data_IF_298754882579
#
_entry.id   IF_298754882579
#
_cell.length_a   1.000
_cell.length_b   1.000
_cell.length_c   1.000
_cell.angle_alpha   90.00
_cell.angle_beta   90.00
_cell.angle_gamma   90.00
#
_symmetry.space_group_name_H-M   'P 1'
#
loop_
_entity.id
_entity.type
_entity.pdbx_description
1 polymer ?
#
# COMPACT_ATOMS: atom_id res chain seq x y z
N UNK A 1 -2.70 -10.80 25.35
CA UNK A 1 -2.98 -9.85 24.56
C UNK A 1 -2.82 -10.79 23.22
N UNK A 2 -4.28 -10.89 22.33
CA UNK A 2 -3.90 -11.25 20.94
C UNK A 2 -2.69 -10.24 20.14
N UNK A 3 -1.71 -10.86 19.44
CA UNK A 3 -0.83 -11.06 18.82
C UNK A 3 -1.90 -10.22 17.13
N UNK A 4 -2.08 -9.14 17.46
CA UNK A 4 -2.82 -8.95 15.69
C UNK A 4 -2.02 -9.28 15.04
N UNK A 5 -1.98 -10.08 13.56
CA UNK A 5 -1.37 -10.07 12.70
C UNK A 5 -0.95 -8.61 12.25
N UNK A 6 0.31 -8.46 11.98
CA UNK A 6 0.84 -6.89 11.14
C UNK A 6 1.19 -7.21 9.79
N UNK A 7 -0.26 -6.37 9.22
CA UNK A 7 -0.22 -6.15 7.81
C UNK A 7 -0.10 -5.15 7.30
N UNK A 8 1.12 -4.69 6.34
CA UNK A 8 1.34 -3.21 5.63
C UNK A 8 0.94 -3.05 4.56
N UNK A 9 0.83 -2.86 3.65
CA UNK A 9 0.29 -2.48 2.09
C UNK A 9 0.80 -1.13 1.98
N UNK A 10 1.31 -1.83 0.61
CA UNK A 10 2.65 -0.64 0.01
C UNK A 10 2.17 -0.82 -1.38
N UNK A 11 2.95 0.52 -2.16
CA UNK A 11 3.15 0.42 -3.61
C UNK A 11 4.72 -0.03 -4.18
N UNK A 12 4.82 -0.96 -4.76
CA UNK A 12 6.05 -1.31 -5.62
C UNK A 12 6.64 -0.21 -6.07
N UNK A 13 5.80 0.45 -6.85
CA UNK A 13 6.57 2.47 -7.33
C UNK A 13 7.96 2.61 -6.17
N UNK A 14 6.54 2.74 -5.28
CA UNK A 14 7.34 3.94 -3.57
C UNK A 14 8.75 2.85 -3.24
N UNK A 15 8.37 1.86 -3.15
CA UNK A 15 9.59 0.82 -2.77
C UNK A 15 10.85 0.35 -3.75
N UNK A 16 10.75 0.64 -5.21
CA UNK A 16 11.55 0.82 -6.04
C UNK A 16 12.26 2.03 -6.24
N UNK A 17 11.41 3.25 -5.54
CA UNK A 17 12.15 4.60 -5.41
C UNK A 17 12.90 4.01 -4.46
N UNK A 18 12.57 3.75 -2.99
CA UNK A 18 13.50 3.66 -1.64
C UNK A 18 14.54 2.66 -2.44
N UNK A 19 15.08 2.29 -3.09
CA UNK A 19 16.13 1.42 -3.64
C UNK A 19 15.93 0.03 -3.27
N UNK A 20 15.03 -0.62 -3.02
CA UNK A 20 14.35 -2.18 -3.13
C UNK A 20 15.20 -3.27 -3.93
N UNK A 21 15.09 -2.34 -4.86
CA UNK A 21 15.78 -3.30 -5.93
C UNK A 21 17.38 -3.76 -5.99
N UNK A 22 17.76 -3.00 -5.39
CA UNK A 22 19.20 -2.73 -4.73
C UNK A 22 20.05 -3.29 -3.69
N UNK A 23 19.28 -3.09 -2.58
CA UNK A 23 19.23 -3.33 -1.35
C UNK A 23 19.54 -4.74 -1.00
N UNK A 24 20.77 -4.85 0.12
CA UNK A 24 20.92 -6.11 0.92
C UNK A 24 19.82 -6.70 1.24
N UNK A 25 19.97 -8.17 1.05
CA UNK A 25 18.76 -8.87 2.19
C UNK A 25 18.44 -8.42 3.81
N UNK A 26 17.08 -8.15 3.90
CA UNK A 26 17.29 -7.85 5.54
C UNK A 26 17.18 -9.00 6.53
N UNK A 27 16.72 -8.28 7.45
CA UNK A 27 16.84 -9.89 8.67
C UNK A 27 15.28 -10.04 8.53
N UNK A 28 14.87 -11.16 8.68
CA UNK A 28 12.74 -11.14 8.71
C UNK A 28 12.32 -10.39 10.16
N UNK A 29 10.94 -9.82 9.61
CA UNK A 29 10.29 -9.07 10.16
C UNK A 29 8.71 -10.49 10.86
N UNK A 30 8.34 -9.88 11.92
CA UNK A 30 7.32 -10.55 12.38
C UNK A 30 5.84 -9.58 11.31
N UNK A 31 6.29 -8.74 10.44
CA UNK A 31 4.68 -7.67 9.51
C UNK A 31 5.49 -9.03 8.49
N UNK A 32 3.54 -8.82 7.98
CA UNK A 32 3.33 -8.90 6.82
C UNK A 32 3.22 -8.37 5.40
N UNK A 33 3.87 -8.18 4.20
CA UNK A 33 3.54 -7.13 3.60
C UNK A 33 2.88 -7.64 2.55
N UNK A 34 1.83 -6.54 1.63
CA UNK A 34 1.25 -6.59 0.70
C UNK A 34 1.62 -5.86 -0.49
N UNK A 35 2.36 -5.91 -1.72
CA UNK A 35 2.74 -4.80 -2.41
C UNK A 35 1.70 -4.84 -4.04
N UNK A 36 1.09 -3.58 -4.22
CA UNK A 36 0.35 -3.46 -5.11
C UNK A 36 1.61 -2.70 -6.24
N UNK A 37 2.18 -3.97 -7.08
CA UNK A 37 2.88 -3.99 -8.45
C UNK A 37 2.77 -4.08 -9.77
N UNK A 38 2.90 -3.73 -10.55
CA UNK A 38 2.93 -4.36 -12.02
C UNK A 38 4.46 -4.32 -12.62
N UNK A 39 5.26 -3.30 -12.54
CA UNK A 39 6.22 -3.20 -13.26
C UNK A 39 7.76 -2.80 -12.53
N UNK A 40 7.27 -2.35 -11.41
CA UNK A 40 8.45 -1.56 -10.94
C UNK A 40 9.39 -2.23 -10.07
N UNK A 41 9.29 -3.74 -9.50
CA UNK A 41 9.84 -4.79 -8.63
C UNK A 41 10.50 -6.09 -10.01
N UNK A 42 11.69 -5.58 -9.43
CA UNK A 42 12.61 -6.53 -10.31
C UNK A 42 12.72 -7.56 -9.04
N UNK A 43 13.42 -8.50 -9.91
CA UNK A 43 13.47 -9.92 -8.88
C UNK A 43 14.37 -10.14 -7.85
N UNK A 44 15.29 -8.86 -7.53
CA UNK A 44 15.51 -8.87 -6.09
C UNK A 44 14.90 -7.79 -5.24
N UNK A 45 14.42 -6.79 -5.65
CA UNK A 45 12.93 -6.44 -4.92
C UNK A 45 11.82 -7.54 -4.62
N UNK A 46 11.46 -8.57 -4.78
CA UNK A 46 10.78 -9.53 -4.32
C UNK A 46 11.05 -10.16 -3.74
N UNK A 47 12.85 -10.95 -3.62
CA UNK A 47 13.77 -11.20 -2.38
C UNK A 47 13.61 -10.76 -1.69
N UNK A 48 13.56 -9.52 -1.80
CA UNK A 48 14.29 -8.80 -0.59
C UNK A 48 12.36 -8.27 0.42
N UNK A 49 11.42 -8.73 -0.04
CA UNK A 49 10.46 -8.79 0.49
C UNK A 49 10.26 -10.24 1.40
N UNK A 50 10.89 -11.27 0.64
CA UNK A 50 10.40 -12.61 0.96
C UNK A 50 11.27 -12.72 2.50
N UNK A 51 12.94 -11.96 2.23
CA UNK A 51 13.86 -12.19 3.29
C UNK A 51 13.08 -11.83 4.58
N UNK A 52 12.29 -10.14 4.18
CA UNK A 52 12.06 -9.34 6.28
C UNK A 52 10.88 -9.67 5.72
N UNK A 53 9.58 -10.49 5.37
CA UNK A 53 8.32 -10.24 5.67
C UNK A 53 7.84 -11.30 6.00
N UNK A 54 7.04 -11.82 7.42
CA UNK A 54 6.13 -12.95 7.95
C UNK A 54 5.70 -13.40 6.49
N UNK A 55 4.83 -13.44 5.86
CA UNK A 55 4.03 -13.33 4.71
C UNK A 55 4.39 -12.43 3.76
N UNK A 56 4.61 -12.53 2.32
CA UNK A 56 4.89 -11.52 0.98
C UNK A 56 3.91 -11.98 0.11
N UNK A 57 2.65 -10.79 0.21
CA UNK A 57 1.49 -10.97 -0.78
C UNK A 57 1.57 -9.94 -1.56
N UNK A 58 2.01 -10.40 -2.79
CA UNK A 58 2.10 -9.66 -4.20
C UNK A 58 0.73 -9.16 -5.00
N UNK A 59 -0.04 -8.21 -5.52
CA UNK A 59 -1.25 -7.55 -5.97
C UNK A 59 -0.72 -7.51 -7.79
N UNK A 60 -0.82 -8.27 -8.55
CA UNK A 60 -0.23 -7.45 -10.16
C UNK A 60 -1.44 -7.75 -11.16
N UNK A 61 -1.34 -6.84 -11.65
CA UNK A 61 -2.22 -7.29 -13.32
C UNK A 61 -1.47 -8.11 -14.46
N UNK A 62 0.06 -7.85 -14.24
CA UNK A 62 1.19 -8.30 -14.78
C UNK A 62 1.34 -9.83 -15.13
N UNK A 63 1.31 -10.40 -15.71
CA UNK A 63 1.21 -11.98 -16.12
C UNK A 63 2.46 -11.89 -16.36
N UNK A 64 3.89 -11.12 -16.59
CA UNK A 64 5.27 -11.44 -16.93
C UNK A 64 6.04 -10.61 -15.57
N UNK A 65 5.83 -10.75 -14.29
CA UNK A 65 5.94 -9.73 -13.48
C UNK A 65 7.19 -10.64 -12.53
N UNK A 66 7.86 -10.29 -12.46
CA UNK A 66 9.25 -11.03 -12.04
C UNK A 66 9.30 -12.17 -10.71
N UNK A 67 7.90 -11.70 -9.92
CA UNK A 67 7.51 -12.53 -8.76
C UNK A 67 7.06 -14.26 -9.23
N UNK A 68 6.86 -14.08 -10.73
CA UNK A 68 6.23 -15.66 -10.74
C UNK A 68 7.56 -16.93 -11.12
N UNK A 69 8.96 -15.93 -11.36
CA UNK A 69 10.02 -16.70 -11.72
C UNK A 69 10.65 -17.05 -10.02
N UNK A 70 10.37 -16.34 -8.92
CA UNK A 70 10.75 -16.72 -7.75
C UNK A 70 9.72 -17.76 -7.07
N UNK A 71 10.89 -18.54 -6.52
CA UNK A 71 10.08 -19.84 -5.67
C UNK A 71 10.57 -19.77 -4.07
N UNK A 72 9.55 -18.77 -3.44
CA UNK A 72 9.99 -18.75 -2.11
C UNK A 72 8.86 -18.98 -0.71
N UNK A 73 8.48 -19.81 -0.33
CA UNK A 73 7.34 -20.63 0.65
C UNK A 73 6.29 -19.34 1.11
N UNK A 74 7.09 -18.39 1.27
CA UNK A 74 6.24 -17.20 2.26
C UNK A 74 5.23 -15.84 1.24
N UNK A 75 6.01 -16.14 -0.67
CA UNK A 75 5.63 -15.43 -1.27
C UNK A 75 3.85 -15.65 -1.97
N UNK A 76 3.13 -15.00 -1.69
CA UNK A 76 1.89 -15.59 -2.35
C UNK A 76 1.57 -14.67 -3.73
N UNK A 77 0.69 -14.81 -4.49
CA UNK A 77 0.60 -13.77 -6.13
C UNK A 77 -1.12 -14.17 -6.02
N UNK A 78 -1.72 -12.36 -5.83
CA UNK A 78 -2.89 -12.80 -6.41
C UNK A 78 -2.98 -11.87 -7.62
N UNK A 79 -3.62 -12.89 -8.58
CA UNK A 79 -3.62 -11.77 -10.06
C UNK A 79 -4.60 -10.73 -9.80
N UNK A 80 -4.68 -9.70 -10.16
CA UNK A 80 -6.21 -8.07 -10.21
C UNK A 80 -6.36 -8.53 -11.84
N UNK A 81 -7.63 -8.96 -11.94
CA UNK A 81 -8.21 -9.06 -13.30
C UNK A 81 -9.10 -7.57 -14.02
N UNK A 82 -9.29 -6.98 -13.31
CA UNK A 82 -9.45 -5.56 -12.64
C UNK A 82 -8.88 -4.26 -12.30
N UNK A 83 -9.79 -3.61 -12.33
CA UNK A 83 -8.85 -1.72 -12.08
C UNK A 83 -9.62 -1.71 -10.16
N UNK A 84 -10.39 -2.63 -9.92
CA UNK A 84 -10.74 -2.32 -8.34
C UNK A 84 -9.74 -3.49 -7.86
N UNK A 85 -9.32 -3.08 -6.19
CA UNK A 85 -8.89 -3.36 -5.56
C UNK A 85 -9.72 -4.39 -4.34
N UNK A 86 -10.89 -4.42 -4.50
CA UNK A 86 -11.99 -4.76 -3.58
C UNK A 86 -11.54 -6.72 -3.86
N UNK A 87 -11.67 -7.04 -4.96
CA UNK A 87 -11.41 -8.64 -4.59
C UNK A 87 -10.10 -8.95 -4.39
N UNK A 88 -9.18 -8.54 -4.48
CA UNK A 88 -8.03 -8.72 -4.46
C UNK A 88 -7.83 -8.31 -2.56
N UNK A 89 -8.85 -7.47 -1.93
CA UNK A 89 -8.55 -7.18 -0.52
C UNK A 89 -9.32 -8.56 -0.10
N UNK A 90 -10.90 -9.16 -0.61
CA UNK A 90 -11.19 -9.71 -0.14
C UNK A 90 -10.59 -11.35 -0.11
N UNK A 91 -9.78 -11.69 -1.04
CA UNK A 91 -8.69 -12.84 -1.04
C UNK A 91 -8.01 -12.45 0.05
N UNK A 92 -7.57 -11.48 0.11
CA UNK A 92 -6.31 -11.15 1.12
C UNK A 92 -7.07 -11.44 2.74
N UNK A 93 -8.87 -11.22 2.85
CA UNK A 93 -9.51 -11.34 3.90
C UNK A 93 -9.61 -13.10 4.67
N UNK A 94 -10.01 -13.34 2.99
CA UNK A 94 -10.34 -14.72 3.13
C UNK A 94 -9.19 -16.35 3.35
N UNK A 95 -8.44 -16.15 2.79
CA UNK A 95 -7.33 -16.82 2.34
C UNK A 95 -5.96 -16.75 3.00
N UNK A 96 -5.70 -15.45 3.34
CA UNK A 96 -4.53 -15.01 4.45
C UNK A 96 -4.96 -14.37 5.34
N UNK A 97 -6.30 -14.44 6.42
CA UNK A 97 -6.82 -13.99 7.33
C UNK A 97 -6.57 -12.68 7.78
N UNK A 98 -6.06 -12.00 6.47
CA UNK A 98 -5.85 -10.06 6.67
C UNK A 98 -6.65 -9.50 7.54
N UNK A 99 -7.23 -9.19 8.46
CA UNK A 99 -8.61 -8.73 8.76
C UNK A 99 -8.53 -7.16 8.91
N UNK A 100 -7.32 -6.76 9.24
CA UNK A 100 -6.61 -5.08 9.46
C UNK A 100 -5.75 -5.20 8.24
N UNK A 101 -5.44 -3.97 7.52
CA UNK A 101 -3.89 -3.86 7.05
C UNK A 101 -3.48 -2.04 7.22
N UNK A 102 -2.39 -1.81 7.35
CA UNK A 102 -1.83 -0.36 7.14
C UNK A 102 -1.50 -0.48 5.60
N UNK A 103 -2.07 1.13 5.30
CA UNK A 103 -1.41 0.76 4.56
C UNK A 103 -0.88 2.48 4.17
N UNK A 104 0.26 2.34 3.43
CA UNK A 104 1.57 3.16 3.54
C UNK A 104 1.96 3.54 1.55
N UNK A 105 1.06 4.17 1.61
CA UNK A 105 1.77 4.18 0.06
C UNK A 105 1.69 5.89 -0.65
N UNK A 106 1.86 6.36 -1.53
CA UNK A 106 1.63 7.69 -2.32
C UNK A 106 0.69 7.67 -2.71
N UNK A 107 0.49 9.20 -3.62
CA UNK A 107 -0.98 9.72 -3.95
C UNK A 107 -1.28 9.31 -4.44
N UNK A 108 -1.00 8.17 -5.51
CA UNK A 108 -1.57 7.86 -6.41
C UNK A 108 -2.90 6.71 -5.98
N UNK A 109 -1.88 5.75 -5.28
CA UNK A 109 -2.96 4.63 -4.59
C UNK A 109 -3.66 4.96 -3.46
N UNK A 110 -3.23 5.88 -2.91
CA UNK A 110 -4.31 6.70 -1.88
C UNK A 110 -5.46 7.23 -2.54
N UNK A 111 -5.62 7.38 -3.77
CA UNK A 111 -6.11 8.36 -4.29
C UNK A 111 -7.44 7.26 -4.92
N UNK A 112 -6.94 6.33 -5.04
CA UNK A 112 -7.44 4.66 -5.42
C UNK A 112 -8.41 4.30 -4.33
N UNK A 113 -7.62 3.86 -3.46
CA UNK A 113 -8.45 3.66 -1.98
C UNK A 113 -9.76 4.50 -1.42
N UNK A 114 -9.76 6.04 -1.58
CA UNK A 114 -10.46 6.76 -1.34
C UNK A 114 -11.55 6.90 -2.20
N UNK A 115 -11.32 6.53 -3.78
CA UNK A 115 -12.55 6.73 -4.92
C UNK A 115 -13.50 5.57 -4.68
N UNK A 116 -12.83 4.17 -4.47
CA UNK A 116 -13.25 3.02 -4.02
C UNK A 116 -14.50 2.81 -2.85
N UNK A 117 -13.61 3.98 -2.03
CA UNK A 117 -14.32 3.70 -0.65
C UNK A 117 -13.76 2.97 0.42
N UNK A 118 -12.45 2.06 0.23
CA UNK A 118 -11.98 1.21 0.73
C UNK A 118 -11.00 1.39 2.40
N UNK A 119 -11.31 2.73 2.90
CA UNK A 119 -10.35 3.04 3.69
C UNK A 119 -12.03 3.32 5.33
N UNK A 120 -11.66 2.54 5.89
CA UNK A 120 -12.59 2.54 7.51
C UNK A 120 -11.64 4.27 8.34
N UNK A 121 -10.32 4.00 8.66
CA UNK A 121 -10.09 5.06 9.24
C UNK A 121 -8.80 5.69 7.89
N UNK A 122 -8.46 6.59 8.61
CA UNK A 122 -7.55 7.62 7.87
C UNK A 122 -6.79 8.12 8.80
N UNK A 123 -5.31 8.41 9.61
CA UNK A 123 -4.30 8.83 10.19
C UNK A 123 -3.56 9.93 9.22
N UNK A 124 -3.83 11.51 9.71
CA UNK A 124 -2.61 12.24 8.81
C UNK A 124 -1.99 12.92 10.02
N UNK A 125 -0.42 12.76 9.89
CA UNK A 125 0.74 13.53 10.58
C UNK A 125 0.90 14.78 10.17
N UNK A 126 0.37 15.56 10.18
CA UNK A 126 0.84 17.22 10.15
C UNK A 126 2.17 17.92 10.74
N UNK A 127 3.26 17.76 10.04
CA UNK A 127 4.62 17.98 10.30
C UNK A 127 4.59 19.97 10.08
N UNK A 128 5.24 20.60 10.64
CA UNK A 128 5.13 22.26 11.31
C UNK A 128 6.21 22.89 9.82
N UNK A 129 5.94 22.28 8.39
CA UNK A 129 6.83 22.35 7.32
C UNK A 129 6.04 22.45 6.24
N UNK A 130 6.14 23.67 5.72
CA UNK A 130 5.68 24.43 4.49
C UNK A 130 6.61 23.90 3.34
N UNK A 131 5.95 22.70 2.40
CA UNK A 131 6.80 22.11 1.39
C UNK A 131 5.82 22.89 -0.01
N UNK A 132 6.71 23.69 -1.06
CA UNK A 132 5.87 23.99 -2.08
C UNK A 132 6.66 23.35 -3.33
N UNK A 133 6.13 23.87 -4.17
CA UNK A 133 6.91 23.27 -5.70
C UNK A 133 5.35 22.83 -6.30
N UNK A 134 5.23 22.74 -7.90
CA UNK A 134 4.91 22.29 -8.98
C UNK A 134 4.63 20.67 -8.84
N UNK A 135 5.88 20.23 -8.57
CA UNK A 135 6.16 18.59 -8.51
C UNK A 135 6.19 17.92 -7.62
N UNK A 136 5.78 18.33 -6.72
CA UNK A 136 5.86 18.43 -4.83
C UNK A 136 4.86 17.57 -4.83
N UNK A 137 4.70 15.57 -4.44
CA UNK A 137 3.83 14.87 -4.34
C UNK A 137 2.79 15.33 -3.42
N UNK A 138 1.81 15.04 -3.22
CA UNK A 138 0.49 15.06 -2.74
C UNK A 138 -0.19 14.03 -1.90
N UNK A 139 -0.89 14.49 -0.65
CA UNK A 139 -1.49 13.34 -0.34
C UNK A 139 -2.26 11.94 -1.01
N UNK A 140 -2.99 12.80 -1.40
CA UNK A 140 -4.07 12.33 -2.88
C UNK A 140 -4.01 12.95 -4.23
N UNK A 141 -3.11 11.97 -4.94
CA UNK A 141 -2.89 12.42 -6.05
C UNK A 141 -4.11 11.39 -6.99
N UNK A 142 -4.28 12.07 -8.62
CA UNK A 142 -5.25 11.09 -9.29
C UNK A 142 -5.84 12.85 -10.07
N UNK A 143 -7.20 12.24 -10.45
CA UNK A 143 -7.95 13.17 -11.68
C UNK A 143 -8.95 14.12 -11.13
N UNK A 144 -8.29 15.93 -11.36
CA UNK A 144 -8.85 16.72 -10.32
C UNK A 144 -10.31 16.59 -10.78
N UNK A 145 -10.92 16.77 -9.40
CA UNK A 145 -12.49 16.93 -9.51
C UNK A 145 -12.92 18.59 -9.99
N UNK A 146 -13.31 18.50 -10.78
CA UNK A 146 -13.86 19.95 -11.71
C UNK A 146 -15.01 20.38 -11.59
N UNK A 147 -15.69 19.71 -10.69
CA UNK A 147 -17.83 19.70 -10.23
C UNK A 147 -17.79 19.25 -8.88
N UNK A 148 -18.82 19.61 -8.20
CA UNK A 148 -19.47 19.22 -7.37
C UNK A 148 -20.12 17.95 -7.34
N UNK A 149 -20.62 17.64 -8.64
CA UNK A 149 -20.89 16.33 -8.65
C UNK A 149 -20.11 14.95 -8.66
N UNK A 150 -19.18 15.61 -8.89
CA UNK A 150 -17.47 14.41 -8.90
C UNK A 150 -17.04 14.60 -6.84
N UNK A 151 -17.14 15.56 -6.73
CA UNK A 151 -16.89 16.04 -5.21
C UNK A 151 -17.69 15.38 -4.03
N UNK A 152 -19.00 15.22 -4.69
CA UNK A 152 -20.32 14.09 -4.14
C UNK A 152 -19.96 13.01 -3.85
N UNK A 153 -19.14 12.51 -5.22
CA UNK A 153 -18.52 10.78 -4.96
C UNK A 153 -17.90 10.48 -3.95
N UNK A 154 -16.93 11.03 -3.53
CA UNK A 154 -15.67 10.88 -2.26
C UNK A 154 -16.66 10.70 -1.34
N UNK A 155 -16.96 9.65 -0.05
CA UNK A 155 -17.34 9.95 0.96
C UNK A 155 -17.20 10.55 1.68
N UNK A 156 -18.00 11.21 2.83
CA UNK A 156 -17.67 12.10 4.07
C UNK A 156 -16.83 11.60 4.84
N UNK A 157 -16.04 11.92 5.35
CA UNK A 157 -14.89 11.75 6.21
C UNK A 157 -15.72 12.52 7.54
N UNK A 158 -15.50 11.50 8.76
CA UNK A 158 -15.93 12.28 10.10
C UNK A 158 -14.11 12.45 11.31
N UNK A 159 -14.32 13.31 11.49
CA UNK A 159 -13.03 14.35 12.22
C UNK A 159 -13.18 13.12 13.71
N UNK A 160 -12.56 12.29 14.00
CA UNK A 160 -12.86 11.36 14.92
C UNK A 160 -11.96 12.19 15.96
N UNK A 161 -10.43 12.47 16.04
CA UNK A 161 -9.53 13.32 17.14
C UNK A 161 -8.59 13.98 16.38
N UNK A 162 -8.11 14.92 17.12
CA UNK A 162 -7.06 16.00 16.99
C UNK A 162 -6.00 15.97 18.27
N UNK A 163 -4.72 16.07 18.24
CA UNK A 163 -4.09 16.05 19.20
C UNK A 163 -2.81 16.54 18.61
N UNK A 164 -2.10 17.63 19.55
CA UNK A 164 -0.92 18.49 19.29
C UNK A 164 0.03 17.42 19.41
N UNK A 165 1.22 16.77 18.94
CA UNK A 165 2.09 16.29 19.30
C UNK A 165 3.06 17.05 19.99
N UNK A 166 3.11 17.09 21.57
CA UNK A 166 4.42 17.77 22.02
C UNK A 166 5.69 17.19 21.88
N UNK A 167 6.92 18.01 21.59
CA UNK A 167 8.19 17.49 21.79
C UNK A 167 7.76 17.47 22.96
N UNK A 168 8.87 15.73 23.69
CA UNK A 168 9.48 15.23 24.19
C UNK A 168 10.40 15.94 25.02
#
# INVERSE_FOLDING_TARGET
MQTTDLWSLNSGRVQAKLGVNTKEMPDKTPVSFVIIDNDHLNKNGVLYFCSLAKEFVLITSNANHPAFDVDESNLHIIRQNGPSLKEALAELKSEYGCERITIQSGGTLNSLFLHEKLFDYIDIVIAPVLIGGKDTPTLIDGKSLLSESELSKIGVLKLQECMVLKKS
#
